data_IF_821480371642
#
_entry.id   IF_821480371642
#
_cell.length_a   1.000
_cell.length_b   1.000
_cell.length_c   1.000
_cell.angle_alpha   90.00
_cell.angle_beta   90.00
_cell.angle_gamma   90.00
#
_symmetry.space_group_name_H-M   'P 1'
#
loop_
_entity.id
_entity.type
_entity.pdbx_description
1 polymer ?
#
# COMPACT_ATOMS: atom_id res chain seq x y z
N UNK A 1 -6.88 -5.47 -8.95
CA UNK A 1 -8.08 -5.65 -9.93
C UNK A 1 -8.91 -5.11 -11.11
N UNK A 2 -8.11 -5.16 -12.25
CA UNK A 2 -9.34 -4.24 -12.72
C UNK A 2 -10.46 -5.67 -13.72
N UNK A 3 -11.60 -6.13 -13.31
CA UNK A 3 -12.50 -7.03 -14.21
C UNK A 3 -12.94 -6.66 -14.64
N UNK A 4 -12.84 -6.62 -15.89
CA UNK A 4 -13.41 -6.44 -17.26
C UNK A 4 -14.96 -6.63 -17.25
N UNK A 5 -15.68 -6.01 -17.66
CA UNK A 5 -17.25 -6.38 -17.08
C UNK A 5 -17.89 -7.44 -17.66
N UNK A 6 -17.28 -6.92 -19.66
CA UNK A 6 -17.43 -7.63 -20.42
C UNK A 6 -17.43 -9.31 -21.00
N UNK A 7 -16.00 -9.62 -20.07
CA UNK A 7 -15.70 -11.16 -20.60
C UNK A 7 -14.95 -11.23 -22.13
N UNK A 8 -14.93 -10.46 -22.78
CA UNK A 8 -14.50 -10.35 -24.48
C UNK A 8 -13.73 -9.42 -24.55
N UNK A 9 -12.66 -8.63 -23.61
CA UNK A 9 -11.99 -7.91 -23.41
C UNK A 9 -10.49 -8.39 -24.45
N UNK A 10 -9.41 -7.80 -25.48
CA UNK A 10 -8.51 -8.71 -26.24
C UNK A 10 -7.78 -8.03 -24.99
N UNK A 11 -6.64 -8.83 -25.15
CA UNK A 11 -5.19 -8.77 -24.34
C UNK A 11 -4.55 -7.65 -24.47
N UNK A 12 -4.96 -6.70 -25.05
CA UNK A 12 -4.42 -5.13 -25.45
C UNK A 12 -5.23 -4.50 -24.94
N UNK A 13 -6.61 -3.85 -24.28
CA UNK A 13 -7.71 -3.63 -23.47
C UNK A 13 -7.22 -3.45 -22.12
N UNK A 14 -7.00 -5.08 -21.84
CA UNK A 14 -6.85 -5.20 -20.44
C UNK A 14 -5.24 -4.83 -20.12
N UNK A 15 -4.42 -4.27 -20.97
CA UNK A 15 -2.95 -3.69 -20.61
C UNK A 15 -3.63 -2.06 -20.90
N UNK A 16 -4.41 -1.39 -21.35
CA UNK A 16 -4.85 0.05 -21.30
C UNK A 16 -5.15 0.19 -20.47
N UNK A 17 -6.35 -0.42 -20.01
CA UNK A 17 -6.74 0.20 -18.55
C UNK A 17 -5.94 0.08 -17.48
N UNK A 18 -4.98 -0.97 -17.14
CA UNK A 18 -3.74 -1.04 -16.35
C UNK A 18 -3.00 0.19 -16.34
N UNK A 19 -2.88 0.87 -17.81
CA UNK A 19 -2.00 1.75 -18.01
C UNK A 19 -2.54 3.07 -17.53
N UNK A 20 -3.78 2.96 -17.99
CA UNK A 20 -4.71 4.89 -17.45
C UNK A 20 -4.78 4.91 -15.93
N UNK A 21 -5.04 3.18 -14.89
CA UNK A 21 -5.26 3.48 -13.44
C UNK A 21 -3.95 3.50 -13.07
N UNK A 22 -2.78 3.07 -13.64
CA UNK A 22 -1.06 3.19 -12.90
C UNK A 22 -1.40 5.00 -13.18
N UNK A 23 -1.23 5.81 -14.37
CA UNK A 23 -1.00 6.80 -14.35
C UNK A 23 -2.12 7.90 -13.55
N UNK A 24 -3.40 7.90 -13.63
CA UNK A 24 -4.38 7.69 -12.34
C UNK A 24 -3.41 7.90 -11.03
N UNK A 25 -3.34 7.03 -10.38
CA UNK A 25 -2.72 6.29 -9.20
C UNK A 25 -2.00 7.38 -8.74
N UNK A 26 -0.71 7.17 -10.08
CA UNK A 26 0.63 8.08 -9.92
C UNK A 26 0.82 9.55 -9.99
N UNK A 27 -0.73 9.87 -10.29
CA UNK A 27 -0.86 11.55 -10.98
C UNK A 27 -1.37 12.08 -9.01
N UNK A 28 -2.00 11.39 -8.99
CA UNK A 28 -2.67 11.36 -7.56
C UNK A 28 -2.32 11.62 -6.38
N UNK A 29 -1.30 11.06 -6.58
CA UNK A 29 0.00 10.57 -4.99
C UNK A 29 1.14 11.80 -5.60
N UNK A 30 1.17 12.27 -7.07
CA UNK A 30 2.24 12.97 -7.18
C UNK A 30 1.56 14.57 -6.64
N UNK A 31 0.21 14.94 -6.29
CA UNK A 31 -0.59 15.80 -5.69
C UNK A 31 -0.46 15.77 -4.30
N UNK A 32 -0.69 14.65 -4.02
CA UNK A 32 -0.44 14.49 -2.46
C UNK A 32 0.98 14.62 -1.81
N UNK A 33 1.96 14.50 -2.16
CA UNK A 33 2.89 14.89 -2.09
C UNK A 33 3.08 16.24 -2.39
N UNK A 34 3.32 17.02 -3.57
CA UNK A 34 3.44 18.31 -3.14
C UNK A 34 2.47 18.94 -2.81
N UNK A 35 1.71 19.08 -2.17
CA UNK A 35 0.56 19.47 -1.00
C UNK A 35 1.42 19.22 0.29
N UNK A 36 1.56 18.10 0.66
CA UNK A 36 2.67 17.82 1.99
C UNK A 36 4.24 18.63 1.78
N UNK A 37 4.39 18.77 0.60
CA UNK A 37 6.31 19.14 1.08
C UNK A 37 5.61 21.27 0.89
N UNK A 38 4.20 21.37 -0.13
CA UNK A 38 3.66 22.43 0.04
C UNK A 38 3.43 23.35 1.84
N UNK A 39 3.57 21.96 2.50
CA UNK A 39 3.05 22.59 3.68
C UNK A 39 4.53 22.26 4.62
N UNK A 40 5.44 22.11 3.90
CA UNK A 40 6.53 22.27 4.83
C UNK A 40 7.00 20.43 5.28
N UNK A 41 6.24 19.63 5.20
CA UNK A 41 6.61 18.23 5.29
C UNK A 41 7.55 17.74 4.08
N UNK A 42 8.81 16.70 4.68
CA UNK A 42 9.46 15.68 4.01
C UNK A 42 8.22 14.93 3.22
N UNK A 43 8.58 14.79 2.55
CA UNK A 43 7.89 13.28 1.69
C UNK A 43 9.48 12.43 0.74
N UNK A 44 8.98 11.04 0.67
CA UNK A 44 9.80 10.23 -0.27
C UNK A 44 8.20 9.18 -0.69
N UNK A 45 9.02 9.29 -2.05
CA UNK A 45 7.93 8.31 -2.78
C UNK A 45 7.90 6.42 -2.61
N UNK A 46 7.67 5.91 -3.36
CA UNK A 46 7.62 4.74 -3.44
C UNK A 46 8.84 3.98 -2.56
N UNK A 47 8.75 3.56 -1.39
CA UNK A 47 9.78 2.97 -0.43
C UNK A 47 10.36 1.18 -0.99
N UNK A 48 10.93 1.50 -2.26
CA UNK A 48 11.28 0.05 -2.44
C UNK A 48 12.65 -0.44 -1.41
N UNK A 49 11.91 -1.97 -1.20
CA UNK A 49 13.32 -2.40 0.15
C UNK A 49 13.03 -1.64 1.59
N UNK A 50 12.52 -1.14 1.81
CA UNK A 50 12.14 -0.40 3.52
C UNK A 50 12.36 -1.62 4.27
N UNK A 51 11.77 -3.17 3.47
CA UNK A 51 12.28 -3.41 4.65
C UNK A 51 12.88 -4.84 4.77
N UNK A 52 14.19 -4.94 3.51
CA UNK A 52 15.30 -5.78 3.51
C UNK A 52 15.78 -6.03 4.04
N UNK A 53 16.47 -5.11 5.55
CA UNK A 53 17.24 -5.02 5.89
C UNK A 53 16.43 -6.00 6.90
N UNK A 54 15.37 -6.01 7.68
CA UNK A 54 14.92 -7.06 8.34
C UNK A 54 14.72 -8.25 8.08
N UNK A 55 15.42 -8.90 6.77
CA UNK A 55 15.47 -10.06 6.99
C UNK A 55 16.81 -11.02 7.11
N UNK A 56 16.84 -11.44 7.54
CA UNK A 56 18.12 -11.96 8.49
C UNK A 56 19.03 -12.40 8.15
N UNK A 57 18.77 -13.69 7.04
CA UNK A 57 19.83 -14.24 6.03
C UNK A 57 20.20 -13.82 4.89
N UNK A 58 21.03 -13.01 4.40
CA UNK A 58 21.68 -12.64 3.39
C UNK A 58 21.56 -13.72 2.54
N UNK A 59 21.10 -14.65 2.19
CA UNK A 59 20.51 -15.47 1.33
C UNK A 59 19.42 -15.20 0.65
N UNK A 60 18.92 -15.18 1.47
CA UNK A 60 18.00 -14.71 1.50
C UNK A 60 17.32 -13.29 0.94
N UNK A 61 17.97 -12.51 1.28
CA UNK A 61 18.19 -11.10 0.91
C UNK A 61 18.51 -11.51 -0.61
N UNK A 62 19.33 -12.23 -0.92
CA UNK A 62 20.16 -12.19 -2.03
C UNK A 62 18.91 -12.37 -3.38
N UNK A 63 18.24 -13.86 -2.42
CA UNK A 63 17.30 -14.89 -3.67
C UNK A 63 16.08 -13.68 -3.05
N UNK A 64 15.71 -12.93 -2.32
CA UNK A 64 14.45 -11.83 -2.66
C UNK A 64 14.36 -10.59 -3.50
N UNK A 65 15.82 -10.16 -3.89
CA UNK A 65 16.64 -9.04 -5.18
C UNK A 65 16.47 -9.53 -6.43
N UNK A 66 17.19 -11.00 -6.31
CA UNK A 66 17.11 -11.98 -7.85
C UNK A 66 15.68 -12.34 -8.18
N UNK A 67 14.17 -11.75 -7.58
CA UNK A 67 12.63 -12.33 -7.68
C UNK A 67 12.50 -11.27 -9.00
N UNK A 68 11.52 -11.68 -9.84
CA UNK A 68 10.77 -10.72 -10.76
C UNK A 68 10.41 -9.39 -9.82
N UNK A 69 10.29 -8.57 -10.42
CA UNK A 69 9.67 -7.22 -10.06
C UNK A 69 8.47 -7.61 -8.88
N UNK A 70 7.47 -7.70 -9.46
CA UNK A 70 6.19 -8.12 -9.09
C UNK A 70 5.81 -8.59 -8.21
N UNK A 71 7.35 -9.59 -7.68
CA UNK A 71 7.00 -11.23 -6.66
C UNK A 71 8.15 -10.41 -5.53
N UNK A 72 9.06 -9.55 -5.90
CA UNK A 72 10.21 -8.61 -4.78
C UNK A 72 9.03 -7.70 -3.86
N UNK A 73 7.86 -7.70 -4.15
CA UNK A 73 7.03 -6.45 -3.35
C UNK A 73 6.79 -7.38 -2.45
N UNK A 74 7.39 -7.29 -0.82
CA UNK A 74 7.18 -7.89 0.22
C UNK A 74 6.07 -6.74 0.52
N UNK A 75 6.18 -5.62 1.66
CA UNK A 75 5.94 -4.53 1.93
C UNK A 75 6.57 -3.31 0.86
N UNK A 76 5.84 -2.84 0.22
CA UNK A 76 6.27 -1.36 -0.06
C UNK A 76 4.92 -0.10 -0.28
N UNK A 77 5.19 0.87 0.39
CA UNK A 77 4.33 1.81 0.53
C UNK A 77 4.59 2.48 -0.68
N UNK A 78 3.28 3.32 -0.82
CA UNK A 78 3.29 4.28 -1.87
C UNK A 78 4.29 5.29 -1.77
N UNK A 79 3.99 5.53 -0.55
CA UNK A 79 5.48 6.91 0.01
C UNK A 79 5.59 6.69 1.53
N UNK A 80 6.24 7.71 2.22
CA UNK A 80 6.24 8.47 3.51
C UNK A 80 6.33 9.57 3.39
N UNK A 81 5.84 10.13 4.51
CA UNK A 81 5.82 11.39 4.92
C UNK A 81 6.11 11.57 6.08
N UNK A 82 7.41 12.72 6.76
CA UNK A 82 8.17 12.95 8.19
C UNK A 82 7.15 14.30 8.35
N UNK A 83 6.68 14.24 9.62
CA UNK A 83 5.87 15.08 10.27
C UNK A 83 5.68 15.27 11.42
N UNK A 84 5.88 16.93 12.28
CA UNK A 84 5.63 16.69 13.49
C UNK A 84 4.58 17.15 13.65
N UNK A 85 3.73 16.01 14.57
CA UNK A 85 2.50 16.34 15.32
C UNK A 85 2.64 16.99 16.79
N UNK A 86 1.69 17.87 16.49
CA UNK A 86 1.56 18.51 17.77
C UNK A 86 2.35 18.75 18.97
N UNK A 87 3.50 19.54 18.15
CA UNK A 87 4.58 20.15 18.64
C UNK A 87 5.94 18.94 19.19
N UNK A 88 5.39 17.47 19.13
CA UNK A 88 6.18 16.36 18.91
C UNK A 88 7.64 16.12 18.82
N UNK A 89 7.87 14.88 18.61
CA UNK A 89 9.03 14.55 17.84
C UNK A 89 8.64 14.06 16.33
N UNK A 90 9.43 15.33 15.46
CA UNK A 90 9.54 14.20 14.12
C UNK A 90 9.17 12.71 13.85
N UNK A 91 8.62 12.19 12.67
CA UNK A 91 7.99 11.11 13.20
C UNK A 91 7.99 10.39 11.49
N UNK A 92 8.08 9.48 10.70
CA UNK A 92 7.78 9.20 9.87
C UNK A 92 6.39 8.33 9.28
N UNK A 93 5.44 8.64 8.62
CA UNK A 93 4.42 7.85 8.68
C UNK A 93 4.23 7.27 7.16
N UNK A 94 3.92 6.41 7.10
CA UNK A 94 3.42 5.64 5.65
C UNK A 94 2.35 5.64 4.92
N UNK A 95 2.51 5.66 3.85
CA UNK A 95 1.28 6.18 3.08
C UNK A 95 0.66 5.31 2.21
N UNK A 96 -0.42 4.51 2.07
CA UNK A 96 -0.83 3.46 0.95
C UNK A 96 -2.10 4.64 0.30
N UNK A 97 -2.10 4.51 -0.69
CA UNK A 97 -3.23 4.96 -1.82
C UNK A 97 -3.95 3.71 -2.41
N UNK A 98 -5.00 3.70 -1.89
CA UNK A 98 -6.40 3.05 -2.97
C UNK A 98 -7.62 3.89 -3.48
N UNK A 99 -7.59 3.37 -4.94
CA UNK A 99 -8.51 3.90 -5.13
C UNK A 99 -9.90 2.96 -5.56
N UNK A 100 -11.27 3.54 -4.87
CA UNK A 100 -12.05 2.30 -5.06
C UNK A 100 -12.87 2.93 -6.67
N UNK A 101 -12.47 1.82 -7.07
CA UNK A 101 -13.40 1.98 -8.80
C UNK A 101 -14.97 1.36 -8.65
N UNK A 102 -15.82 2.65 -8.77
CA UNK A 102 -17.44 2.09 -9.24
C UNK A 102 -17.78 1.73 -10.07
N UNK A 103 -16.92 0.68 -10.58
CA UNK A 103 -17.17 -0.22 -11.66
C UNK A 103 -18.61 -1.05 -11.76
N UNK A 104 -19.67 -1.19 -13.01
CA UNK A 104 -21.09 -2.08 -12.55
C UNK A 104 -20.81 -3.17 -12.76
N UNK A 105 -19.66 -3.90 -12.78
CA UNK A 105 -19.03 -5.36 -12.01
C UNK A 105 -18.35 -5.94 -10.84
N UNK A 106 -18.16 -4.44 -9.93
CA UNK A 106 -17.82 -4.76 -8.52
C UNK A 106 -18.65 -4.24 -7.47
N UNK A 107 -19.72 -3.70 -7.88
CA UNK A 107 -20.43 -3.15 -7.23
C UNK A 107 -21.91 -3.34 -7.46
N UNK A 108 -22.84 -3.88 -6.52
CA UNK A 108 -24.37 -3.87 -6.84
C UNK A 108 -24.83 -2.24 -7.25
N UNK A 109 -25.90 -2.17 -7.60
CA UNK A 109 -26.93 -0.98 -7.75
C UNK A 109 -26.62 0.09 -7.14
N UNK A 110 -27.25 -0.61 -5.53
CA UNK A 110 -26.99 -0.14 -4.28
C UNK A 110 -25.83 0.91 -3.55
N UNK A 111 -24.60 -0.05 -3.91
CA UNK A 111 -23.45 0.34 -3.64
C UNK A 111 -22.77 1.89 -4.58
N UNK A 112 -23.99 2.00 -5.24
CA UNK A 112 -23.34 3.18 -6.10
C UNK A 112 -24.24 4.59 -5.95
N UNK A 113 -25.37 4.48 -4.67
CA UNK A 113 -25.58 5.37 -3.74
C UNK A 113 -24.40 6.19 -3.27
N UNK A 114 -24.89 7.99 -3.40
CA UNK A 114 -23.67 8.19 -2.72
C UNK A 114 -23.42 7.92 -0.75
N UNK A 115 -24.25 7.43 -0.69
CA UNK A 115 -24.09 7.42 0.83
C UNK A 115 -23.03 5.84 1.02
N UNK A 116 -23.10 5.28 -0.06
CA UNK A 116 -22.64 3.41 0.07
C UNK A 116 -21.36 3.57 -0.80
N UNK A 117 -21.28 4.97 -1.14
CA UNK A 117 -19.86 5.79 -1.51
C UNK A 117 -18.58 5.42 -0.40
N UNK A 118 -19.60 6.38 0.15
CA UNK A 118 -18.56 6.77 1.21
C UNK A 118 -18.30 6.08 2.39
N UNK A 119 -19.28 5.47 2.35
CA UNK A 119 -19.12 3.78 3.43
C UNK A 119 -17.86 3.05 2.84
N UNK A 120 -17.90 2.55 1.79
CA UNK A 120 -17.09 1.67 0.72
C UNK A 120 -15.84 2.21 1.07
N UNK A 121 -15.81 3.43 0.80
CA UNK A 121 -14.28 4.18 0.89
C UNK A 121 -13.45 4.64 2.49
N UNK A 122 -14.89 4.30 3.28
CA UNK A 122 -14.43 4.16 4.90
C UNK A 122 -13.75 2.94 4.79
N UNK A 123 -14.78 1.92 4.47
CA UNK A 123 -14.17 0.63 4.91
C UNK A 123 -12.58 0.07 4.19
N UNK A 124 -12.70 0.79 3.19
CA UNK A 124 -11.13 0.50 2.37
C UNK A 124 -10.26 1.20 3.07
N UNK A 125 -10.57 2.24 3.56
CA UNK A 125 -9.09 2.94 4.48
C UNK A 125 -8.98 2.45 5.86
N UNK A 126 -10.13 1.59 6.16
CA UNK A 126 -10.07 0.80 7.68
C UNK A 126 -9.24 -0.78 7.27
N UNK A 127 -9.33 -0.93 5.56
CA UNK A 127 -8.48 -2.54 5.76
C UNK A 127 -7.23 -2.31 5.43
N UNK A 128 -6.92 -1.00 5.09
CA UNK A 128 -5.23 -0.78 5.17
C UNK A 128 -4.34 -1.27 6.34
N UNK A 129 -4.87 -0.70 7.25
CA UNK A 129 -3.78 -1.14 8.85
C UNK A 129 -3.63 -2.37 8.70
N UNK A 130 -4.97 -3.25 8.72
CA UNK A 130 -4.64 -4.80 9.14
C UNK A 130 -3.93 -5.52 7.94
N UNK A 131 -4.05 -4.94 6.62
CA UNK A 131 -3.28 -5.69 5.81
C UNK A 131 -1.61 -5.70 5.56
N UNK A 132 -1.05 -4.53 5.87
CA UNK A 132 -0.02 -4.25 6.27
C UNK A 132 0.49 -5.00 7.51
N UNK A 133 -0.20 -5.04 8.41
CA UNK A 133 -0.03 -6.34 10.06
C UNK A 133 0.28 -7.30 8.71
N UNK A 134 -0.74 -8.03 8.72
CA UNK A 134 -1.03 -9.15 8.05
C UNK A 134 -0.05 -9.36 6.71
N UNK A 135 0.79 -8.79 6.01
CA UNK A 135 1.67 -8.39 5.04
C UNK A 135 3.31 -8.51 6.21
N UNK A 136 3.07 -7.90 6.75
CA UNK A 136 4.37 -7.96 7.69
C UNK A 136 4.46 -9.67 8.33
N UNK A 137 3.66 -10.42 9.15
CA UNK A 137 3.76 -11.09 9.90
C UNK A 137 3.43 -12.81 8.59
N UNK A 138 3.47 -12.27 7.53
CA UNK A 138 3.67 -13.60 6.18
C UNK A 138 5.51 -13.19 5.94
N UNK A 139 5.86 -11.76 5.82
CA UNK A 139 7.03 -11.81 5.68
C UNK A 139 8.18 -12.57 6.97
N UNK A 140 7.84 -11.95 7.84
CA UNK A 140 8.44 -12.86 8.99
C UNK A 140 8.17 -13.98 9.00
N UNK A 141 7.20 -14.75 8.79
CA UNK A 141 7.11 -16.62 9.21
C UNK A 141 7.94 -17.04 7.76
N UNK A 142 8.21 -15.87 6.82
CA UNK A 142 8.80 -16.99 5.38
C UNK A 142 10.35 -16.87 5.70
N UNK A 143 11.00 -15.77 6.27
CA UNK A 143 12.15 -15.23 6.47
C UNK A 143 12.83 -15.21 7.60
N UNK A 144 11.79 -15.30 8.39
CA UNK A 144 12.51 -15.42 10.23
C UNK A 144 12.52 -16.51 10.95
N UNK A 145 12.05 -17.23 10.01
CA UNK A 145 11.39 -18.76 10.69
C UNK A 145 10.65 -18.88 11.51
N UNK A 146 10.10 -19.92 12.48
CA UNK A 146 9.10 -19.57 12.99
C UNK A 146 9.25 -18.77 14.32
N UNK A 147 8.83 -17.85 14.01
CA UNK A 147 8.41 -16.31 15.51
C UNK A 147 7.44 -16.88 15.60
N UNK A 148 7.84 -16.86 17.35
CA UNK A 148 6.68 -17.55 18.37
C UNK A 148 4.83 -16.49 18.23
N UNK A 149 3.77 -17.30 18.53
CA UNK A 149 3.06 -16.14 17.81
C UNK A 149 2.68 -14.44 19.08
N UNK A 150 3.30 -14.95 19.91
CA UNK A 150 3.26 -13.83 20.92
C UNK A 150 4.15 -12.59 20.77
N UNK A 151 4.50 -13.03 19.73
CA UNK A 151 5.99 -11.76 19.33
C UNK A 151 6.09 -11.21 17.85
N UNK A 152 5.85 -10.02 17.79
CA UNK A 152 6.42 -9.64 16.77
C UNK A 152 7.19 -9.96 16.01
N UNK A 153 7.41 -10.39 14.56
CA UNK A 153 8.81 -10.82 14.45
C UNK A 153 9.38 -9.47 13.50
N UNK A 154 10.93 -9.51 12.95
CA UNK A 154 11.58 -8.00 12.57
C UNK A 154 10.82 -7.29 11.63
N UNK A 155 9.96 -7.39 11.14
CA UNK A 155 9.28 -6.70 9.70
C UNK A 155 8.19 -6.29 10.50
N UNK A 156 7.39 -6.70 11.16
CA UNK A 156 6.17 -6.19 12.27
C UNK A 156 6.78 -5.55 13.09
N UNK A 157 8.02 -5.43 13.46
CA UNK A 157 9.05 -4.53 14.44
C UNK A 157 8.90 -3.43 13.94
N UNK A 158 9.98 -3.73 12.80
CA UNK A 158 9.69 -2.77 11.99
C UNK A 158 8.71 -1.93 11.53
N UNK A 159 7.69 -2.54 11.04
CA UNK A 159 6.23 -1.79 10.63
C UNK A 159 5.29 -1.05 11.80
N UNK A 160 5.84 -1.52 12.84
CA UNK A 160 4.94 -0.83 13.93
C UNK A 160 6.07 0.27 14.60
N UNK A 161 7.09 0.82 14.09
CA UNK A 161 8.31 1.44 14.60
C UNK A 161 7.85 2.78 13.85
N UNK A 162 6.89 3.07 12.77
CA UNK A 162 6.39 4.08 11.58
C UNK A 162 4.78 4.48 12.44
N UNK A 163 4.38 3.34 12.92
CA UNK A 163 3.08 3.75 13.53
C UNK A 163 1.97 3.12 12.36
N UNK A 164 0.76 3.27 12.96
CA UNK A 164 -0.44 2.87 11.70
C UNK A 164 -0.10 3.66 10.06
N UNK A 165 -0.19 2.66 9.53
CA UNK A 165 -0.20 2.84 7.77
C UNK A 165 -1.23 4.41 7.61
N UNK A 166 -0.77 5.08 6.91
CA UNK A 166 -2.11 6.20 6.73
C UNK A 166 -2.67 5.50 5.14
N UNK A 167 -3.71 4.63 5.60
CA UNK A 167 -4.40 5.19 3.92
C UNK A 167 -4.98 6.22 3.62
N UNK A 168 -5.15 6.46 2.09
CA UNK A 168 -5.25 7.76 1.16
C UNK A 168 -6.45 7.23 0.38
N UNK A 169 -7.59 7.03 0.46
CA UNK A 169 -9.12 5.90 -0.30
C UNK A 169 -9.11 7.31 -1.02
N UNK A 170 -9.21 7.28 -2.49
CA UNK A 170 -10.04 8.06 -3.61
C UNK A 170 -11.15 7.07 -4.17
N UNK A 171 -12.47 7.25 -4.62
CA UNK A 171 -13.16 6.65 -4.53
C UNK A 171 -14.37 8.31 -5.83
#
# INVERSE_FOLDING_TARGET
YICNPSGIGTREEAGQGRGDWLRAHNGWLATVFADCAFAGLRVSGELQGLFRACIPLRADRDAFDQRPWSTRRGIVPDGMVTARLNGGAERDYLLECKFVHWGVSTYTRADIEHRDRCRSVARRAEDVPPEYVAKAARMDARHSGTVPATRPGPVETRLISYGEVKPLVVG
#
